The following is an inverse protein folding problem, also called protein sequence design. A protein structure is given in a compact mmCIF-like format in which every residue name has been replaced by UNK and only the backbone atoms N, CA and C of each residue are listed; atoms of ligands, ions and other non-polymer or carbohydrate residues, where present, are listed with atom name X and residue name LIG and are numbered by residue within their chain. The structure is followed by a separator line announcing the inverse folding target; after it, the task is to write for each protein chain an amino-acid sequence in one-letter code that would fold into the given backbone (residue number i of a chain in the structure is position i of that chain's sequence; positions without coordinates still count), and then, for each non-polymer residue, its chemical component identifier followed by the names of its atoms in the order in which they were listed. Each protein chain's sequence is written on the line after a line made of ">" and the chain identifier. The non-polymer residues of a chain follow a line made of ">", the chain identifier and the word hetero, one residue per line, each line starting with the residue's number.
data_IF_436084169960
#
_entry.id   IF_436084169960
#
_cell.length_a   1.000
_cell.length_b   1.000
_cell.length_c   1.000
_cell.angle_alpha   90.00
_cell.angle_beta   90.00
_cell.angle_gamma   90.00
#
_symmetry.space_group_name_H-M   'P 1'
#
loop_
_entity.id
_entity.type
_entity.pdbx_description
1 polymer ?
#
# COMPACT_ATOMS: atom_id res chain seq x y z
N UNK A 1 -6.78 4.78 37.48
CA UNK A 1 -7.29 5.72 36.34
C UNK A 1 -6.69 6.04 35.25
N UNK A 2 -5.86 4.85 35.14
CA UNK A 2 -5.26 4.29 33.30
C UNK A 2 -5.80 3.81 32.64
N UNK A 3 -6.33 2.18 33.14
CA UNK A 3 -6.91 1.36 32.18
C UNK A 3 -8.19 1.89 31.65
N UNK A 4 -8.82 2.65 31.54
CA UNK A 4 -10.25 2.93 31.19
C UNK A 4 -10.13 3.52 30.08
N UNK A 5 -8.75 4.38 29.64
CA UNK A 5 -8.85 4.99 28.14
C UNK A 5 -8.33 4.19 27.03
N UNK A 6 -7.35 3.24 28.04
CA UNK A 6 -6.69 2.04 26.74
C UNK A 6 -8.07 1.19 25.62
N UNK A 7 -8.95 0.86 27.23
CA UNK A 7 -9.78 -0.32 26.23
C UNK A 7 -11.04 0.80 25.86
N UNK A 8 -11.48 1.98 25.92
CA UNK A 8 -12.08 3.10 25.22
C UNK A 8 -11.56 3.04 23.65
N UNK A 9 -10.17 3.61 23.59
CA UNK A 9 -9.37 3.71 22.14
C UNK A 9 -9.68 2.54 21.63
N UNK A 10 -9.07 0.90 22.05
CA UNK A 10 -9.46 -0.05 20.99
C UNK A 10 -11.20 -0.18 20.48
N UNK A 11 -12.04 -0.07 21.69
CA UNK A 11 -13.30 -0.39 21.06
C UNK A 11 -13.89 0.92 20.45
N UNK A 12 -13.28 1.89 20.29
CA UNK A 12 -13.47 2.94 19.66
C UNK A 12 -12.73 2.97 18.05
N UNK A 13 -11.44 2.09 17.48
CA UNK A 13 -11.14 1.81 16.87
C UNK A 13 -11.66 0.45 16.03
N UNK A 14 -11.94 -0.55 16.76
CA UNK A 14 -12.87 -1.62 16.25
C UNK A 14 -14.47 -0.80 15.64
N UNK A 15 -14.86 -0.18 16.75
CA UNK A 15 -15.79 0.31 16.43
C UNK A 15 -15.87 1.41 14.96
N UNK A 16 -15.25 1.80 14.80
CA UNK A 16 -14.80 3.13 13.96
C UNK A 16 -15.02 2.38 12.51
N UNK A 17 -14.83 1.28 12.04
CA UNK A 17 -14.52 0.98 10.85
C UNK A 17 -13.01 0.59 10.12
N UNK A 18 -12.37 1.31 10.93
CA UNK A 18 -10.82 1.72 10.89
C UNK A 18 -9.89 0.60 10.48
N UNK A 19 -10.20 -0.60 11.89
CA UNK A 19 -9.41 -1.71 11.73
C UNK A 19 -9.79 -2.72 10.71
N UNK A 20 -11.28 -2.65 10.16
CA UNK A 20 -11.12 -3.58 8.90
C UNK A 20 -10.39 -2.37 7.81
N UNK A 21 -10.94 -1.04 7.36
CA UNK A 21 -10.21 -0.93 6.33
C UNK A 21 -8.85 -1.04 6.06
N UNK A 22 -7.85 -1.46 7.18
CA UNK A 22 -6.56 -1.64 7.46
C UNK A 22 -6.70 -2.87 6.96
N UNK A 23 -7.19 -3.87 7.38
CA UNK A 23 -6.83 -5.23 6.98
C UNK A 23 -7.04 -5.57 5.26
N UNK A 24 -8.37 -4.62 4.90
CA UNK A 24 -8.33 -4.55 3.49
C UNK A 24 -6.94 -4.14 2.82
N UNK A 25 -6.64 -3.09 3.56
CA UNK A 25 -5.04 -2.08 2.68
C UNK A 25 -4.51 -3.25 2.33
N UNK A 26 -4.19 -3.95 3.73
CA UNK A 26 -2.75 -5.26 3.78
C UNK A 26 -3.38 -6.45 2.63
N UNK A 27 -4.37 -6.75 2.56
CA UNK A 27 -4.75 -7.82 1.47
C UNK A 27 -4.90 -7.19 0.04
N UNK A 28 -5.21 -6.24 -0.46
CA UNK A 28 -4.97 -6.03 -1.51
C UNK A 28 -3.50 -5.75 -1.60
N UNK A 29 -2.97 -4.70 -0.95
CA UNK A 29 -1.34 -5.27 -1.13
C UNK A 29 -0.43 -5.61 -1.20
N UNK A 30 -0.70 -7.27 -0.43
CA UNK A 30 -0.23 -8.31 -0.61
C UNK A 30 -0.47 -9.04 -2.05
N UNK A 31 -1.79 -8.93 -2.57
CA UNK A 31 -2.17 -9.32 -3.45
C UNK A 31 -1.50 -9.20 -5.08
N UNK A 32 -1.83 -7.38 -4.95
CA UNK A 32 -0.82 -7.02 -6.10
C UNK A 32 0.87 -6.78 -5.97
N UNK A 33 1.91 -7.29 -4.72
CA UNK A 33 2.70 -7.90 -5.06
C UNK A 33 2.55 -9.30 -5.43
N UNK A 34 2.15 -10.04 -5.16
CA UNK A 34 2.05 -11.53 -5.97
C UNK A 34 1.92 -11.05 -7.39
N UNK A 35 1.26 -10.27 -7.87
CA UNK A 35 0.59 -9.95 -8.97
C UNK A 35 1.98 -9.44 -9.94
N UNK A 36 2.73 -8.14 -9.11
CA UNK A 36 3.88 -7.52 -9.53
C UNK A 36 5.03 -9.09 -10.20
N UNK A 37 5.04 -10.08 -8.83
CA UNK A 37 5.94 -11.09 -9.30
C UNK A 37 5.34 -12.00 -10.34
N UNK A 38 4.04 -12.32 -10.62
CA UNK A 38 3.62 -12.60 -11.86
C UNK A 38 3.85 -12.47 -13.46
N UNK A 39 3.65 -11.27 -12.93
CA UNK A 39 4.17 -10.10 -14.31
C UNK A 39 5.34 -10.08 -14.65
N UNK A 40 6.20 -9.81 -13.54
CA UNK A 40 7.70 -10.04 -13.72
C UNK A 40 8.43 -11.16 -14.31
N UNK A 41 7.65 -12.18 -13.64
CA UNK A 41 8.35 -13.96 -13.96
C UNK A 41 7.54 -14.30 -15.53
N UNK A 42 6.48 -13.70 -16.08
CA UNK A 42 5.84 -13.84 -16.96
C UNK A 42 6.61 -13.00 -18.05
N UNK A 43 7.31 -11.51 -17.68
CA UNK A 43 8.38 -10.91 -18.85
C UNK A 43 9.49 -11.09 -19.38
N UNK A 44 10.35 -11.46 -18.03
CA UNK A 44 11.31 -11.92 -17.87
C UNK A 44 11.78 -13.62 -18.42
N UNK A 45 11.10 -14.68 -17.78
CA UNK A 45 11.54 -16.09 -18.38
C UNK A 45 10.72 -16.21 -19.31
N UNK A 46 9.32 -16.04 -19.49
CA UNK A 46 8.69 -16.27 -20.75
C UNK A 46 8.76 -15.63 -22.08
N UNK A 47 8.69 -14.24 -21.84
CA UNK A 47 8.96 -12.96 -23.28
C UNK A 47 10.40 -12.81 -23.27
N UNK A 48 11.30 -13.18 -22.37
CA UNK A 48 12.55 -12.69 -22.44
C UNK A 48 13.02 -11.18 -22.53
N UNK A 49 12.32 -10.45 -21.91
CA UNK A 49 11.92 -9.12 -21.52
C UNK A 49 13.59 -8.72 -21.43
N UNK A 50 13.73 -7.68 -21.59
CA UNK A 50 15.13 -6.86 -20.74
C UNK A 50 14.53 -6.73 -19.28
N UNK A 51 15.19 -7.68 -18.47
CA UNK A 51 14.62 -7.18 -16.77
C UNK A 51 14.68 -5.97 -15.85
N UNK A 52 15.45 -4.78 -16.49
CA UNK A 52 15.06 -3.70 -16.43
C UNK A 52 13.64 -3.01 -16.33
N UNK A 53 13.12 -3.13 -17.76
CA UNK A 53 12.13 -2.98 -18.24
C UNK A 53 10.96 -3.70 -17.74
N UNK A 54 11.08 -4.72 -17.34
CA UNK A 54 10.18 -5.67 -16.80
C UNK A 54 9.68 -5.25 -15.91
N UNK A 55 11.31 -5.50 -14.42
CA UNK A 55 10.48 -4.75 -13.39
C UNK A 55 9.56 -3.24 -13.40
N UNK A 56 10.44 -2.40 -13.87
CA UNK A 56 10.08 -1.10 -13.89
C UNK A 56 8.00 -1.20 -14.19
N UNK A 57 7.99 -2.05 -15.33
CA UNK A 57 6.30 -2.29 -15.72
C UNK A 57 5.88 -2.61 -14.70
N UNK A 58 6.14 -4.02 -14.18
CA UNK A 58 5.50 -4.69 -13.28
C UNK A 58 5.04 -3.97 -11.92
N UNK A 59 6.01 -3.26 -11.33
CA UNK A 59 5.75 -2.17 -10.60
C UNK A 59 4.56 -1.32 -10.40
N UNK A 60 4.77 -0.43 -11.81
CA UNK A 60 4.11 0.17 -12.15
C UNK A 60 2.42 -0.11 -12.07
N UNK A 61 2.71 -1.16 -12.81
CA UNK A 61 1.38 -1.80 -13.49
C UNK A 61 0.39 -2.19 -11.79
N UNK A 62 1.56 -3.01 -11.17
CA UNK A 62 0.69 -3.45 -9.54
C UNK A 62 0.90 -2.14 -8.91
N UNK A 63 1.17 -1.15 -8.98
CA UNK A 63 1.28 0.42 -8.21
C UNK A 63 0.28 0.97 -8.21
N UNK A 64 -0.42 0.83 -9.58
CA UNK A 64 -1.98 1.45 -10.60
C UNK A 64 -3.02 0.46 -10.11
N UNK A 65 -2.97 -0.74 -10.39
CA UNK A 65 -3.92 -1.55 -9.76
C UNK A 65 -4.22 -1.37 -7.77
N UNK A 66 -3.00 -1.29 -7.44
CA UNK A 66 -3.34 -1.28 -5.88
C UNK A 66 -4.49 -0.12 -5.67
N UNK A 67 -3.66 1.26 -6.03
CA UNK A 67 -4.16 2.26 -6.52
C UNK A 67 -5.89 2.67 -6.63
N UNK A 68 -6.21 1.18 -7.72
CA UNK A 68 -7.21 1.53 -8.61
C UNK A 68 -8.26 0.57 -7.41
N UNK A 69 -7.64 -0.69 -7.11
CA UNK A 69 -8.70 -1.57 -6.01
C UNK A 69 -9.00 -1.11 -4.67
N UNK A 70 -8.01 -0.05 -3.81
CA UNK A 70 -8.14 0.45 -2.87
C UNK A 70 -9.56 1.87 -3.06
N UNK A 71 -8.59 2.25 -4.27
CA UNK A 71 -9.70 3.80 -3.88
C UNK A 71 -11.14 3.49 -4.34
N UNK A 72 -11.40 2.72 -4.95
CA UNK A 72 -12.81 2.03 -5.29
C UNK A 72 -13.27 0.76 -4.29
N UNK A 73 -12.64 0.22 -3.39
CA UNK A 73 -13.22 -1.02 -2.69
C UNK A 73 -12.82 -0.72 -1.23
N UNK A 74 -11.68 -0.44 -0.96
CA UNK A 74 -10.70 -0.46 0.68
C UNK A 74 -11.51 0.88 1.05
N UNK A 75 -11.20 1.95 0.60
CA UNK A 75 -11.67 3.40 0.86
C UNK A 75 -12.79 3.85 0.71
N UNK A 76 -13.83 3.14 -0.36
CA UNK A 76 -15.14 3.57 -0.82
C UNK A 76 -16.06 4.00 0.52
N UNK A 77 -15.84 3.50 1.39
CA UNK A 77 -17.34 3.97 2.59
C UNK A 77 -16.65 5.05 3.74
N UNK A 78 -15.11 4.94 3.23
CA UNK A 78 -14.67 5.90 4.40
C UNK A 78 -14.70 7.31 4.05
N UNK A 79 -14.83 7.09 2.28
CA UNK A 79 -14.40 8.96 1.27
C UNK A 79 -16.23 9.45 1.68
N UNK A 80 -16.30 10.96 1.77
CA UNK A 80 -16.51 11.43 1.51
C UNK A 80 -15.43 12.14 -0.36
N UNK A 81 -16.19 11.79 -0.90
CA UNK A 81 -15.16 12.37 -2.60
C UNK A 81 -15.13 13.39 -2.63
N UNK A 82 -13.81 13.73 -2.36
CA UNK A 82 -13.50 15.12 -2.16
C UNK A 82 -11.96 14.89 -3.35
N UNK A 83 -12.44 15.90 -4.84
CA UNK A 83 -10.89 15.86 -5.32
C UNK A 83 -10.86 14.69 -6.42
N UNK A 84 -9.91 15.08 -7.51
CA UNK A 84 -10.44 14.15 -8.67
C UNK A 84 -9.76 13.26 -8.52
N UNK A 85 -10.11 12.08 -9.54
CA UNK A 85 -9.01 10.77 -9.84
C UNK A 85 -7.39 11.08 -9.22
N UNK A 86 -7.09 11.86 -10.47
CA UNK A 86 -5.51 12.47 -10.58
C UNK A 86 -4.86 12.55 -9.01
N UNK A 87 -6.07 13.58 -8.53
CA UNK A 87 -5.50 14.31 -6.76
C UNK A 87 -5.42 13.22 -6.41
N UNK A 88 -6.23 12.23 -6.64
CA UNK A 88 -5.98 10.93 -5.40
C UNK A 88 -4.89 10.20 -6.00
N UNK A 89 -4.82 9.83 -7.15
CA UNK A 89 -3.53 8.99 -7.36
C UNK A 89 -1.78 9.98 -6.85
N UNK A 90 -1.78 11.22 -7.08
CA UNK A 90 -1.12 11.60 -7.14
C UNK A 90 -0.86 11.76 -5.04
N UNK A 91 -1.59 11.36 -4.54
CA UNK A 91 -1.56 11.54 -2.99
C UNK A 91 -1.20 10.26 -2.52
N UNK A 92 -1.87 9.43 -3.54
CA UNK A 92 -1.44 7.45 -3.38
C UNK A 92 0.39 7.61 -3.44
N UNK A 93 0.82 8.08 -4.81
CA UNK A 93 2.10 7.62 -4.67
C UNK A 93 3.13 9.10 -3.85
N UNK A 94 2.71 9.76 -3.42
CA UNK A 94 3.15 10.75 -2.23
C UNK A 94 3.20 9.57 -0.87
N UNK A 95 1.95 9.34 -0.53
CA UNK A 95 2.26 8.17 0.95
C UNK A 95 3.22 6.96 0.78
N UNK A 96 3.40 6.50 -1.18
CA UNK A 96 4.45 5.51 -1.01
C UNK A 96 5.50 5.97 -1.09
N UNK A 97 5.73 6.81 -1.56
CA UNK A 97 7.54 7.43 -1.38
C UNK A 97 7.68 7.55 -0.23
N UNK A 98 6.65 8.80 0.89
CA UNK A 98 7.54 8.20 1.85
C UNK A 98 7.41 7.20 3.03
N UNK A 99 6.64 6.55 2.72
CA UNK A 99 7.28 4.98 3.09
C UNK A 99 8.06 4.44 2.99
N UNK A 100 8.10 4.60 1.58
CA UNK A 100 9.67 4.14 1.60
C UNK A 100 10.91 4.73 2.06
N UNK A 101 10.99 6.24 1.86
CA UNK A 101 11.50 6.62 2.70
C UNK A 101 12.01 6.70 4.19
N UNK A 102 10.51 6.36 4.98
CA UNK A 102 10.54 6.07 6.43
C UNK A 102 11.43 4.41 6.27
N UNK A 103 11.25 3.59 5.31
CA UNK A 103 11.70 1.97 5.76
C UNK A 103 13.23 2.41 5.32
N UNK A 104 13.24 3.13 4.28
CA UNK A 104 15.27 3.01 4.23
C UNK A 104 15.82 3.85 5.26
N UNK A 105 15.42 4.62 5.74
CA UNK A 105 16.16 5.37 6.89
C UNK A 105 16.01 4.59 7.77
N UNK A 106 15.00 4.10 8.67
CA UNK A 106 14.88 2.74 9.48
C UNK A 106 16.07 1.80 9.38
N UNK A 107 16.45 1.18 7.82
CA UNK A 107 17.04 0.58 7.73
C UNK A 107 18.65 0.93 8.10
N UNK A 108 19.16 2.19 7.68
CA UNK A 108 20.14 3.07 7.65
C UNK A 108 20.30 2.98 9.57
N UNK A 109 19.58 3.20 9.91
CA UNK A 109 19.86 3.43 11.56
C UNK A 109 19.78 2.07 12.35
N UNK A 110 19.24 1.21 11.78
CA UNK A 110 19.68 -0.44 12.41
C UNK A 110 20.42 -0.83 12.00
N UNK A 111 21.19 -1.11 10.69
CA UNK A 111 22.85 -1.04 10.31
C UNK A 111 23.50 -0.80 11.16
N UNK A 112 23.25 0.74 11.02
CA UNK A 112 24.93 1.53 12.42
C UNK A 112 24.75 1.60 13.64
N UNK A 113 23.47 0.42 13.88
CA UNK A 113 23.90 -0.05 15.20
C UNK A 113 24.38 -1.58 16.01
N UNK A 114 24.70 -2.18 15.11
CA UNK A 114 25.26 -3.59 14.80
C UNK A 114 26.82 -3.46 14.35
#
# INVERSE_FOLDING_TARGET
>A
MSMNKFNSLIVFIIRSGLFLTSIQFVFVGVSCLIFAEAVLYLFVDILRLNSIIAVIVATELSVLLNFYINDNWTFRKSKNMSGSFMSRLIKFHVSRIASILVNIGLFALLTRSS
#
